data_IF_125873041729
#
_entry.id   IF_125873041729
#
_cell.length_a   1.000
_cell.length_b   1.000
_cell.length_c   1.000
_cell.angle_alpha   90.00
_cell.angle_beta   90.00
_cell.angle_gamma   90.00
#
_symmetry.space_group_name_H-M   'P 1'
#
loop_
_entity.id
_entity.type
_entity.pdbx_description
1 polymer ?
#
# COMPACT_ATOMS: atom_id res chain seq x y z
N UNK A 1 -25.80 -11.84 -47.43
CA UNK A 1 -24.88 -10.50 -47.88
C UNK A 1 -24.60 -9.83 -46.67
N UNK A 2 -23.38 -10.16 -46.24
CA UNK A 2 -22.80 -9.50 -45.36
C UNK A 2 -22.27 -7.77 -45.19
N UNK A 3 -22.57 -7.16 -44.66
CA UNK A 3 -21.97 -5.54 -44.70
C UNK A 3 -21.05 -5.44 -44.04
N UNK A 4 -19.78 -5.31 -44.94
CA UNK A 4 -18.29 -5.36 -43.60
C UNK A 4 -17.95 -4.18 -43.07
N UNK A 5 -18.04 -3.62 -41.76
CA UNK A 5 -18.00 -2.74 -40.82
C UNK A 5 -16.71 -1.95 -40.71
N UNK A 6 -16.29 -1.54 -41.65
CA UNK A 6 -14.97 -1.05 -41.68
C UNK A 6 -14.65 0.17 -40.62
N UNK A 7 -13.80 0.11 -39.96
CA UNK A 7 -13.36 0.76 -38.88
C UNK A 7 -12.20 1.73 -39.15
N UNK A 8 -12.28 2.86 -39.48
CA UNK A 8 -11.03 4.02 -39.24
C UNK A 8 -10.75 4.49 -37.83
N UNK A 9 -9.46 3.73 -38.26
CA UNK A 9 -9.18 4.76 -36.73
C UNK A 9 -8.14 6.08 -37.44
N UNK A 10 -8.97 7.11 -36.66
CA UNK A 10 -8.20 8.31 -36.50
C UNK A 10 -7.00 8.42 -35.66
N UNK A 11 -5.87 8.52 -36.24
CA UNK A 11 -4.78 8.69 -36.12
C UNK A 11 -4.21 10.80 -36.11
N UNK A 12 -4.54 10.42 -34.60
CA UNK A 12 -4.05 11.69 -34.27
C UNK A 12 -2.40 12.25 -34.73
N UNK A 13 -2.59 13.64 -35.60
CA UNK A 13 -0.72 14.11 -35.76
C UNK A 13 0.06 14.79 -34.76
N UNK A 14 1.05 13.31 -35.05
CA UNK A 14 2.38 13.29 -34.11
C UNK A 14 3.33 14.30 -33.98
N UNK A 15 2.53 15.81 -33.15
CA UNK A 15 3.44 17.04 -33.39
C UNK A 15 2.72 17.88 -31.86
N UNK A 16 2.22 16.89 -30.67
CA UNK A 16 1.88 17.22 -29.90
C UNK A 16 2.28 15.94 -28.82
N UNK A 17 3.27 15.20 -29.11
CA UNK A 17 4.01 14.32 -28.61
C UNK A 17 5.70 14.94 -27.77
N UNK A 18 5.55 14.92 -26.68
CA UNK A 18 6.87 14.98 -25.85
C UNK A 18 7.73 14.12 -26.10
N UNK A 19 8.47 14.91 -26.56
CA UNK A 19 10.20 14.07 -27.41
C UNK A 19 10.44 13.82 -25.70
N UNK A 20 11.87 12.43 -25.67
CA UNK A 20 12.03 11.51 -24.13
C UNK A 20 12.64 12.46 -23.58
N UNK A 21 13.33 13.32 -24.07
CA UNK A 21 14.67 14.30 -23.77
C UNK A 21 14.04 15.30 -23.37
N UNK A 22 12.55 15.67 -23.70
CA UNK A 22 11.63 16.76 -22.84
C UNK A 22 11.20 16.12 -21.67
N UNK A 23 10.83 15.14 -21.45
CA UNK A 23 10.16 13.72 -20.82
C UNK A 23 10.91 13.81 -19.59
N UNK A 24 12.78 13.27 -19.68
CA UNK A 24 13.86 13.32 -18.81
C UNK A 24 14.17 14.75 -17.78
N UNK A 25 14.03 15.76 -18.74
CA UNK A 25 14.05 17.27 -18.09
C UNK A 25 13.01 17.62 -17.49
N UNK A 26 11.85 17.57 -17.61
CA UNK A 26 10.76 17.51 -16.84
C UNK A 26 10.90 16.81 -15.50
N UNK A 27 11.34 15.34 -15.55
CA UNK A 27 11.15 14.49 -14.11
C UNK A 27 12.18 15.18 -13.21
N UNK A 28 13.00 15.77 -14.15
CA UNK A 28 14.33 16.09 -13.14
C UNK A 28 14.32 17.56 -12.45
N UNK A 29 13.36 18.19 -13.07
CA UNK A 29 12.79 19.82 -12.20
C UNK A 29 11.60 19.67 -11.78
N UNK A 30 10.90 18.35 -11.49
CA UNK A 30 10.05 18.40 -10.36
C UNK A 30 10.82 17.43 -9.17
N UNK A 31 10.73 18.57 -8.08
CA UNK A 31 11.54 18.09 -6.61
C UNK A 31 10.58 16.87 -5.95
N UNK A 32 9.84 16.59 -6.55
CA UNK A 32 9.20 15.34 -5.57
C UNK A 32 9.62 13.81 -6.35
N UNK A 33 9.90 14.14 -7.79
CA UNK A 33 10.63 13.04 -8.46
C UNK A 33 12.30 12.84 -8.89
N UNK A 34 12.72 14.09 -8.48
CA UNK A 34 14.17 14.22 -8.41
C UNK A 34 14.65 13.47 -7.61
N UNK A 35 14.52 13.14 -6.71
CA UNK A 35 14.85 12.37 -5.29
C UNK A 35 14.98 10.92 -5.73
N UNK A 36 13.99 10.81 -6.32
CA UNK A 36 13.81 8.96 -6.84
C UNK A 36 14.98 9.16 -8.03
N UNK A 37 15.10 9.45 -8.93
CA UNK A 37 15.88 9.38 -10.46
C UNK A 37 17.34 9.96 -9.15
N UNK A 38 17.66 10.56 -8.65
CA UNK A 38 18.91 10.60 -7.91
C UNK A 38 19.54 9.16 -7.26
N UNK A 39 18.10 8.31 -6.78
CA UNK A 39 18.65 7.27 -5.72
C UNK A 39 18.89 6.46 -7.17
N UNK A 40 18.00 6.24 -7.99
CA UNK A 40 18.26 5.37 -9.27
C UNK A 40 19.36 5.32 -9.72
N UNK A 41 19.90 6.69 -10.24
CA UNK A 41 21.34 7.01 -10.40
C UNK A 41 22.43 5.86 -9.86
N UNK A 42 22.04 6.74 -8.13
CA UNK A 42 23.12 6.13 -7.10
C UNK A 42 23.07 4.49 -7.05
N UNK A 43 21.89 4.32 -7.23
CA UNK A 43 21.67 2.22 -7.57
C UNK A 43 22.56 1.60 -8.02
N UNK A 44 22.99 2.09 -9.35
CA UNK A 44 24.29 1.56 -9.88
C UNK A 44 25.59 0.89 -9.29
N UNK A 45 26.29 1.75 -8.44
CA UNK A 45 27.05 1.55 -7.50
C UNK A 45 26.61 0.72 -6.55
N UNK A 46 25.71 0.11 -6.67
CA UNK A 46 25.24 -0.56 -5.68
C UNK A 46 26.48 -1.55 -5.20
N UNK A 47 26.83 -1.87 -4.13
CA UNK A 47 27.96 -2.75 -3.73
C UNK A 47 26.96 -4.38 -4.12
N UNK A 48 27.50 -5.47 -4.99
CA UNK A 48 27.09 -6.64 -4.70
C UNK A 48 26.25 -7.36 -3.70
N UNK A 49 25.73 -8.28 -3.56
CA UNK A 49 25.47 -8.63 -2.34
C UNK A 49 26.51 -9.43 -1.92
N UNK A 50 27.02 -9.94 -2.77
CA UNK A 50 28.63 -10.94 -2.48
C UNK A 50 29.82 -9.96 -2.24
N UNK A 51 29.94 -8.47 -2.24
CA UNK A 51 30.62 -7.65 -1.92
C UNK A 51 30.45 -6.80 -0.57
N UNK A 52 28.75 -6.96 -0.48
CA UNK A 52 28.64 -6.71 1.37
C UNK A 52 28.92 -7.94 2.05
N UNK A 53 28.69 -9.24 1.97
CA UNK A 53 28.92 -10.19 2.53
C UNK A 53 30.19 -10.26 2.87
N UNK A 54 31.55 -10.07 1.88
CA UNK A 54 32.51 -9.93 1.96
C UNK A 54 33.15 -9.14 2.80
N UNK A 55 32.94 -7.98 2.95
CA UNK A 55 32.50 -6.76 3.71
C UNK A 55 32.25 -6.82 4.96
N UNK A 56 31.17 -7.69 5.23
CA UNK A 56 30.39 -8.26 6.63
C UNK A 56 31.34 -9.00 7.08
N UNK A 57 31.65 -9.75 6.61
CA UNK A 57 32.90 -11.24 7.10
C UNK A 57 34.17 -10.24 7.40
N UNK A 58 34.86 -9.42 6.57
CA UNK A 58 35.92 -8.81 7.25
C UNK A 58 35.83 -7.65 8.32
N UNK A 59 35.30 -7.57 8.42
CA UNK A 59 34.36 -6.02 9.56
C UNK A 59 34.09 -7.33 10.74
N UNK A 60 33.88 -8.39 11.10
CA UNK A 60 33.57 -9.39 11.65
C UNK A 60 35.25 -9.83 12.10
N UNK A 61 36.03 -10.15 11.37
CA UNK A 61 37.09 -10.34 11.34
C UNK A 61 38.32 -9.40 11.95
N UNK A 62 38.00 -8.60 11.52
CA UNK A 62 38.71 -7.41 12.38
C UNK A 62 38.17 -6.98 14.04
N UNK A 63 36.90 -7.15 14.18
CA UNK A 63 36.47 -6.80 15.42
C UNK A 63 37.36 -7.85 16.54
N UNK A 64 37.81 -6.72 17.36
CA UNK A 64 38.55 -7.71 18.74
C UNK A 64 37.62 -8.72 19.43
N UNK A 65 37.76 -9.82 19.67
CA UNK A 65 37.18 -11.15 20.03
C UNK A 65 37.25 -10.63 21.68
N UNK A 66 35.86 -9.94 22.03
CA UNK A 66 35.22 -9.53 23.33
C UNK A 66 36.60 -9.74 24.29
N UNK A 67 36.94 -8.65 25.33
CA UNK A 67 36.76 -8.42 26.05
C UNK A 67 35.42 -8.30 26.96
N UNK A 68 34.79 -9.06 27.94
CA UNK A 68 33.01 -8.89 28.39
C UNK A 68 33.18 -7.53 28.69
N UNK A 69 32.43 -7.15 28.37
CA UNK A 69 31.59 -5.56 28.45
C UNK A 69 30.43 -5.83 28.27
N UNK A 70 29.78 -6.49 29.50
CA UNK A 70 28.69 -7.00 30.06
C UNK A 70 27.69 -6.77 28.83
N UNK A 71 27.13 -7.85 28.16
CA UNK A 71 26.08 -8.16 27.14
C UNK A 71 24.89 -7.98 28.05
N UNK A 72 24.58 -7.89 29.27
CA UNK A 72 23.74 -7.27 29.89
C UNK A 72 22.56 -5.82 29.76
N UNK A 73 23.93 -4.93 29.54
CA UNK A 73 23.19 -4.01 29.21
C UNK A 73 22.68 -3.23 28.08
N UNK A 74 23.23 -4.02 27.07
CA UNK A 74 22.68 -3.69 25.88
C UNK A 74 21.33 -4.49 25.34
N UNK A 75 21.17 -5.95 25.65
CA UNK A 75 20.27 -7.21 26.13
C UNK A 75 18.85 -6.37 26.09
N UNK A 76 18.96 -5.64 27.25
CA UNK A 76 18.19 -5.14 28.26
C UNK A 76 17.65 -3.76 27.66
N UNK A 77 18.39 -3.03 26.52
CA UNK A 77 17.75 -1.80 26.26
C UNK A 77 17.26 -2.20 24.66
N UNK A 78 17.60 -3.77 24.06
CA UNK A 78 17.01 -4.20 22.94
C UNK A 78 15.62 -4.66 23.37
N UNK A 79 15.44 -5.23 24.31
CA UNK A 79 14.09 -5.53 24.73
C UNK A 79 13.63 -4.85 25.25
N UNK A 80 13.95 -3.48 25.70
CA UNK A 80 12.87 -2.22 26.09
C UNK A 80 12.14 -1.93 25.02
N UNK A 81 13.20 -1.72 23.35
CA UNK A 81 12.87 -0.78 22.36
C UNK A 81 12.07 -1.48 21.52
N UNK A 82 11.86 -2.69 22.10
CA UNK A 82 11.10 -4.09 21.48
C UNK A 82 9.12 -4.21 21.91
N UNK A 83 9.31 -3.98 23.39
CA UNK A 83 8.00 -3.51 24.26
C UNK A 83 7.73 -1.95 24.09
N UNK A 84 8.77 -1.48 24.11
CA UNK A 84 7.96 0.25 23.63
C UNK A 84 7.57 0.51 22.05
N UNK A 85 7.92 -0.54 21.20
CA UNK A 85 7.69 -0.63 19.50
C UNK A 85 6.48 -1.14 19.70
N UNK A 86 6.26 -2.09 20.30
CA UNK A 86 4.86 -3.29 20.76
C UNK A 86 3.48 -1.88 20.83
N UNK A 87 3.82 -1.58 22.04
CA UNK A 87 3.09 -0.65 22.70
C UNK A 87 2.22 0.71 21.28
N UNK A 88 3.27 1.07 20.76
CA UNK A 88 3.11 2.27 19.67
C UNK A 88 2.27 1.33 18.65
N UNK A 89 2.73 0.70 18.13
CA UNK A 89 1.50 -0.49 17.22
C UNK A 89 0.37 -0.43 18.03
N UNK A 90 0.29 -0.89 19.76
CA UNK A 90 -1.36 -1.13 20.03
C UNK A 90 -2.08 0.33 19.99
N UNK A 91 -1.34 1.46 20.78
CA UNK A 91 -2.00 2.38 20.63
C UNK A 91 -2.23 3.06 19.28
N UNK A 92 -1.18 3.22 18.02
CA UNK A 92 -2.14 3.26 16.75
C UNK A 92 -3.16 2.96 16.38
N UNK A 93 -3.29 1.45 16.64
CA UNK A 93 -4.28 0.30 16.34
C UNK A 93 -5.41 0.90 17.31
N UNK A 94 -5.29 1.50 18.33
CA UNK A 94 -6.33 2.06 19.09
C UNK A 94 -7.07 3.13 19.01
N UNK A 95 -5.77 4.22 18.17
CA UNK A 95 -6.08 5.91 18.31
C UNK A 95 -6.75 5.52 16.62
N UNK A 96 -6.92 4.70 15.46
CA UNK A 96 -7.42 3.99 14.67
C UNK A 96 -8.74 3.56 14.83
N UNK A 97 -9.19 2.28 15.42
CA UNK A 97 -10.31 2.18 16.01
C UNK A 97 -10.99 3.14 16.50
N UNK A 98 -10.60 4.09 17.59
CA UNK A 98 -11.82 5.36 18.10
C UNK A 98 -11.69 6.31 16.42
N UNK A 99 -11.20 6.46 15.93
CA UNK A 99 -11.12 7.30 14.87
C UNK A 99 -12.53 6.83 13.63
N UNK A 100 -12.21 5.57 13.64
CA UNK A 100 -13.62 4.49 12.91
C UNK A 100 -14.54 4.63 13.55
N UNK A 101 -14.46 4.01 14.79
CA UNK A 101 -15.69 3.76 15.15
C UNK A 101 -16.87 5.39 15.61
N UNK A 102 -15.66 6.40 15.67
CA UNK A 102 -16.30 7.97 15.67
C UNK A 102 -17.19 8.31 14.37
N UNK A 103 -16.89 7.34 13.30
CA UNK A 103 -17.53 7.68 11.90
C UNK A 103 -18.81 6.68 11.55
N UNK A 104 -18.96 5.73 12.90
CA UNK A 104 -19.98 4.86 13.03
C UNK A 104 -21.30 5.24 13.34
N UNK A 105 -21.95 5.67 11.99
CA UNK A 105 -23.32 6.44 11.57
C UNK A 105 -24.30 5.45 12.38
N UNK A 106 -25.49 5.03 13.07
CA UNK A 106 -26.44 4.16 13.32
C UNK A 106 -27.45 4.41 12.23
N UNK A 107 -27.36 3.72 11.15
CA UNK A 107 -28.90 3.73 9.93
C UNK A 107 -29.75 3.00 10.37
N UNK A 108 -30.67 3.75 10.83
CA UNK A 108 -32.09 3.03 11.31
C UNK A 108 -32.57 3.19 9.56
N UNK A 109 -32.57 1.88 9.59
CA UNK A 109 -33.79 1.24 7.61
C UNK A 109 -34.71 1.50 8.20
N UNK A 110 -35.91 2.16 7.38
CA UNK A 110 -37.08 1.90 7.03
C UNK A 110 -37.89 1.11 6.17
N UNK A 111 -39.19 0.15 7.06
CA UNK A 111 -39.63 -0.93 5.52
C UNK A 111 -40.18 0.16 4.66
N UNK A 112 -39.48 -0.40 3.80
CA UNK A 112 -39.69 -0.14 2.13
C UNK A 112 -38.29 0.60 1.66
N UNK A 113 -37.59 0.67 2.62
CA UNK A 113 -36.11 1.86 2.33
C UNK A 113 -35.65 0.60 1.24
N UNK A 114 -34.74 1.56 0.23
CA UNK A 114 -33.62 0.70 -0.87
C UNK A 114 -32.61 0.53 -0.87
N UNK A 115 -32.29 -0.30 -0.32
CA UNK A 115 -30.97 -0.55 0.33
C UNK A 115 -30.39 -1.97 -0.66
N UNK A 116 -28.88 -1.36 -0.84
CA UNK A 116 -27.60 -2.32 -1.55
C UNK A 116 -27.07 -3.24 -0.90
N UNK A 117 -27.10 -4.57 -0.87
CA UNK A 117 -26.76 -6.10 0.13
C UNK A 117 -25.11 -5.78 -0.26
N UNK A 118 -24.69 -5.32 0.70
CA UNK A 118 -23.30 -5.78 1.08
C UNK A 118 -22.70 -7.46 0.44
N UNK A 119 -21.98 -7.60 -0.21
CA UNK A 119 -22.03 -9.13 -0.85
C UNK A 119 -20.38 -9.61 -0.92
N UNK A 120 -19.20 -9.56 0.05
CA UNK A 120 -17.95 -9.57 -0.02
C UNK A 120 -17.46 -11.15 -0.91
N UNK A 121 -18.18 -12.27 -0.87
CA UNK A 121 -18.12 -13.26 -1.71
C UNK A 121 -17.54 -13.60 -3.18
N UNK A 122 -16.20 -13.94 -3.00
CA UNK A 122 -15.22 -13.90 -4.34
C UNK A 122 -15.56 -15.19 -4.98
N UNK A 123 -15.83 -14.57 -6.12
CA UNK A 123 -16.02 -15.48 -7.42
C UNK A 123 -15.03 -16.02 -7.92
N UNK A 124 -14.53 -17.23 -7.96
CA UNK A 124 -13.78 -17.30 -8.71
C UNK A 124 -13.13 -16.80 -10.31
N UNK A 125 -12.39 -16.81 -11.11
CA UNK A 125 -11.73 -16.04 -12.05
C UNK A 125 -12.21 -14.84 -12.26
N UNK A 126 -12.18 -14.14 -11.24
CA UNK A 126 -12.09 -12.36 -10.99
C UNK A 126 -11.55 -12.07 -10.08
N UNK A 127 -10.38 -11.07 -10.10
CA UNK A 127 -9.39 -10.30 -9.01
C UNK A 127 -10.25 -9.67 -7.92
N UNK A 128 -9.83 -10.13 -6.75
CA UNK A 128 -11.32 -9.55 -5.11
C UNK A 128 -11.34 -8.08 -5.50
N UNK A 129 -10.12 -7.73 -6.16
CA UNK A 129 -10.60 -5.67 -6.43
C UNK A 129 -11.24 -5.67 -7.75
N UNK A 130 -11.14 -6.65 -8.47
CA UNK A 130 -12.21 -5.97 -9.58
C UNK A 130 -13.87 -6.44 -9.53
N UNK A 131 -14.08 -7.23 -8.46
CA UNK A 131 -15.36 -8.17 -8.23
C UNK A 131 -16.05 -6.94 -7.45
N UNK A 132 -17.52 -6.57 -7.88
CA UNK A 132 -18.55 -5.81 -7.27
C UNK A 132 -18.95 -6.23 -6.23
N UNK A 133 -19.09 -5.76 -5.07
CA UNK A 133 -19.22 -6.08 -3.96
C UNK A 133 -21.07 -5.79 -3.48
N UNK A 134 -21.55 -5.03 -4.00
CA UNK A 134 -22.54 -4.43 -3.79
C UNK A 134 -23.53 -5.16 -4.81
N UNK A 135 -24.53 -5.79 -4.27
CA UNK A 135 -25.58 -6.71 -5.01
C UNK A 135 -26.89 -6.09 -4.66
N UNK A 136 -27.75 -5.84 -5.95
CA UNK A 136 -28.87 -5.14 -6.02
C UNK A 136 -29.72 -3.98 -5.26
N UNK A 137 -30.85 -3.92 -5.83
CA UNK A 137 -31.92 -2.92 -4.68
C UNK A 137 -32.69 -3.53 -4.27
N UNK A 138 -32.81 -4.45 -2.91
CA UNK A 138 -33.38 -4.83 -1.95
C UNK A 138 -33.95 -3.84 -1.06
N UNK A 139 -35.40 -4.04 -1.22
CA UNK A 139 -36.26 -3.25 0.02
C UNK A 139 -36.42 -3.86 1.30
N UNK A 140 -36.41 -2.94 2.31
CA UNK A 140 -35.92 -3.83 3.54
C UNK A 140 -38.15 -3.97 3.91
N UNK A 141 -38.34 -5.66 4.32
CA UNK A 141 -39.04 -5.90 4.36
C UNK A 141 -39.56 -5.81 5.83
N UNK A 142 -39.02 -5.87 7.09
CA UNK A 142 -39.03 -6.07 8.25
C UNK A 142 -37.55 -6.04 8.75
N UNK A 143 -38.19 -4.90 9.97
CA UNK A 143 -36.89 -4.95 10.82
C UNK A 143 -37.03 -5.78 11.74
N UNK A 144 -35.75 -6.36 12.33
CA UNK A 144 -35.59 -7.46 13.13
C UNK A 144 -35.26 -7.39 14.48
N UNK A 145 -34.50 -5.73 14.88
CA UNK A 145 -33.94 -5.02 15.78
C UNK A 145 -34.71 -4.16 16.04
N UNK A 146 -35.98 -3.68 15.99
CA UNK A 146 -36.51 -2.08 16.62
C UNK A 146 -36.63 -2.51 18.60
N UNK A 147 -35.78 -2.26 18.55
CA UNK A 147 -35.74 -2.14 20.36
C UNK A 147 -36.59 -0.51 20.86
N UNK A 148 -38.02 -1.01 20.75
CA UNK A 148 -38.65 0.12 21.28
C UNK A 148 -38.22 1.05 22.70
#
# INVERSE_FOLDING_TARGET
MGTDISVEALTMTNEDGWSLSEIQKSQLEDPDIRPILKMKLNSADRPSCQEIAHACERRRRKAPRDTPSSPTKSAARLEDVHVSAGEQVKLSRKRMKTRYDSRATDYHFKEGDLVWMHNPKRRGGLSPKLQQNWEGSYTVVKNLNDVA
#
